data_IF_580462949344
#
_entry.id   IF_580462949344
#
_cell.length_a   1.000
_cell.length_b   1.000
_cell.length_c   1.000
_cell.angle_alpha   90.00
_cell.angle_beta   90.00
_cell.angle_gamma   90.00
#
_symmetry.space_group_name_H-M   'P 1'
#
loop_
_entity.id
_entity.type
_entity.pdbx_description
1 polymer ?
#
# COMPACT_ATOMS: atom_id res chain seq x y z
N UNK A 1 18.12 6.39 -14.76
CA UNK A 1 18.62 6.69 -13.89
C UNK A 1 18.13 5.39 -13.05
N UNK A 2 19.35 4.73 -12.20
CA UNK A 2 19.90 3.06 -12.33
C UNK A 2 18.70 3.11 -11.13
N UNK A 3 17.87 1.69 -11.25
CA UNK A 3 17.67 1.39 -9.67
C UNK A 3 18.38 0.75 -9.34
N UNK A 4 18.58 1.32 -7.80
CA UNK A 4 19.35 0.55 -6.71
C UNK A 4 18.69 -0.93 -5.90
N UNK A 5 19.01 -1.94 -7.16
CA UNK A 5 18.06 -2.91 -5.88
C UNK A 5 18.50 -3.08 -4.79
N UNK A 6 18.06 -2.94 -3.80
CA UNK A 6 18.42 -3.43 -2.25
C UNK A 6 18.92 -4.80 -2.32
N UNK A 7 20.02 -5.30 -1.61
CA UNK A 7 20.19 -6.71 -1.28
C UNK A 7 19.28 -6.97 -0.15
N UNK A 8 18.49 -8.19 -0.35
CA UNK A 8 17.59 -8.70 0.53
C UNK A 8 17.93 -9.91 1.42
N UNK A 9 19.66 -10.60 1.01
CA UNK A 9 19.92 -11.79 1.11
C UNK A 9 20.18 -12.39 2.20
N UNK A 10 19.59 -13.37 3.18
CA UNK A 10 19.56 -13.74 4.50
C UNK A 10 20.96 -14.80 4.45
N UNK A 11 21.28 -15.62 3.76
CA UNK A 11 21.94 -16.38 3.64
C UNK A 11 23.56 -16.17 3.99
N UNK A 12 23.90 -17.18 5.46
CA UNK A 12 24.73 -16.92 6.64
C UNK A 12 26.02 -17.25 5.23
N UNK A 13 27.25 -16.78 5.28
CA UNK A 13 28.39 -16.49 4.67
C UNK A 13 29.13 -17.56 5.24
N UNK A 14 29.62 -18.81 4.61
CA UNK A 14 30.06 -20.39 5.18
C UNK A 14 31.56 -20.03 4.88
N UNK A 15 31.99 -19.01 4.53
CA UNK A 15 33.41 -19.10 3.96
C UNK A 15 33.76 -17.54 4.21
N UNK A 16 35.28 -17.04 3.75
CA UNK A 16 36.17 -15.95 3.82
C UNK A 16 36.27 -15.02 5.03
N UNK A 17 36.43 -13.82 4.99
CA UNK A 17 36.87 -12.49 5.59
C UNK A 17 35.65 -12.17 6.68
N UNK A 18 34.16 -12.56 5.69
CA UNK A 18 33.28 -12.32 6.70
C UNK A 18 32.06 -13.55 7.01
N UNK A 19 32.60 -14.89 7.01
CA UNK A 19 32.15 -15.94 7.70
C UNK A 19 31.31 -15.87 8.89
N UNK A 20 30.20 -16.30 8.88
CA UNK A 20 29.02 -16.50 10.01
C UNK A 20 28.48 -14.83 9.86
N UNK A 21 28.90 -14.18 9.06
CA UNK A 21 27.63 -12.82 8.80
C UNK A 21 26.95 -13.19 7.80
N UNK A 22 25.30 -12.44 7.83
CA UNK A 22 24.35 -12.45 7.09
C UNK A 22 25.17 -11.92 5.62
N UNK A 23 24.24 -12.19 4.36
CA UNK A 23 24.73 -11.37 3.05
C UNK A 23 24.36 -10.04 2.90
N UNK A 24 22.84 -10.00 3.36
CA UNK A 24 22.23 -8.75 3.50
C UNK A 24 23.11 -7.52 4.09
N UNK A 25 23.53 -7.53 5.50
CA UNK A 25 24.61 -6.86 6.38
C UNK A 25 25.93 -6.77 5.60
N UNK A 26 26.74 -7.48 5.02
CA UNK A 26 28.15 -7.28 4.98
C UNK A 26 28.45 -6.71 2.91
N UNK A 27 27.34 -7.32 2.38
CA UNK A 27 27.28 -7.22 0.72
C UNK A 27 26.41 -6.18 -0.18
N UNK A 28 26.62 -5.20 -0.83
CA UNK A 28 25.93 -4.25 -1.17
C UNK A 28 25.03 -4.79 -2.46
N UNK A 29 25.65 -5.84 -2.87
CA UNK A 29 25.01 -7.25 -3.57
C UNK A 29 25.20 -8.10 -3.50
N UNK A 30 23.92 -8.82 -3.89
CA UNK A 30 23.74 -10.43 -3.45
C UNK A 30 24.46 -10.67 -4.19
N UNK A 31 25.43 -12.07 -4.00
CA UNK A 31 25.81 -13.48 -5.17
C UNK A 31 24.82 -14.57 -4.55
N UNK A 32 23.74 -14.47 -4.17
CA UNK A 32 23.47 -15.81 -3.70
C UNK A 32 22.02 -16.27 -3.90
N UNK A 33 22.01 -15.09 -5.43
CA UNK A 33 20.92 -15.43 -6.49
C UNK A 33 20.17 -16.34 -6.84
N UNK A 34 19.89 -17.67 -6.57
CA UNK A 34 19.09 -18.60 -6.70
C UNK A 34 18.78 -18.63 -7.97
N UNK A 35 19.36 -19.34 -9.30
CA UNK A 35 18.25 -19.40 -10.56
C UNK A 35 18.45 -20.43 -10.72
N UNK A 36 16.82 -20.74 -11.68
CA UNK A 36 16.97 -22.24 -11.59
C UNK A 36 16.67 -22.35 -13.32
N UNK A 37 16.88 -23.47 -14.09
CA UNK A 37 17.02 -23.57 -15.64
C UNK A 37 15.48 -24.26 -15.84
N UNK A 38 14.55 -23.16 -16.56
CA UNK A 38 13.76 -23.02 -17.04
C UNK A 38 12.81 -24.80 -17.36
N UNK A 39 13.91 -25.28 -18.06
CA UNK A 39 13.87 -26.43 -19.06
C UNK A 39 13.76 -27.62 -17.98
N UNK A 40 14.76 -27.57 -17.36
CA UNK A 40 15.42 -29.22 -16.22
C UNK A 40 15.05 -29.24 -15.30
N UNK A 41 14.81 -27.96 -14.55
CA UNK A 41 14.73 -27.06 -13.06
C UNK A 41 15.69 -27.32 -12.33
N UNK A 42 16.94 -27.10 -12.82
CA UNK A 42 18.05 -27.65 -11.96
C UNK A 42 18.38 -26.19 -11.44
N UNK A 43 19.15 -26.53 -10.29
CA UNK A 43 19.51 -24.95 -9.50
C UNK A 43 20.55 -24.46 -9.65
N UNK A 44 20.80 -23.35 -9.46
CA UNK A 44 22.26 -22.95 -9.57
C UNK A 44 22.77 -21.63 -8.88
N UNK A 45 23.25 -21.66 -7.99
CA UNK A 45 23.60 -20.38 -7.00
C UNK A 45 24.71 -19.29 -7.70
N UNK A 46 25.34 -19.79 -8.96
CA UNK A 46 26.43 -18.86 -9.27
C UNK A 46 25.63 -18.65 -10.81
N UNK A 47 25.82 -16.89 -11.41
CA UNK A 47 25.26 -16.59 -12.63
C UNK A 47 25.62 -17.12 -13.95
N UNK A 48 27.18 -17.45 -13.70
CA UNK A 48 28.08 -17.46 -14.69
C UNK A 48 28.20 -19.60 -15.56
N UNK A 49 27.27 -20.50 -13.82
CA UNK A 49 26.92 -21.90 -13.98
C UNK A 49 25.78 -21.93 -14.60
N UNK A 50 25.03 -20.88 -14.18
CA UNK A 50 23.61 -21.10 -14.64
C UNK A 50 23.75 -20.51 -16.21
N UNK A 51 24.24 -19.64 -16.95
CA UNK A 51 24.76 -19.03 -18.49
C UNK A 51 25.48 -20.20 -19.30
N UNK A 52 26.16 -21.01 -18.68
CA UNK A 52 27.03 -21.96 -19.38
C UNK A 52 26.21 -23.01 -19.53
N UNK A 53 25.18 -23.44 -18.20
CA UNK A 53 24.46 -24.41 -18.55
C UNK A 53 22.90 -24.26 -19.48
N UNK A 54 22.39 -23.02 -19.82
CA UNK A 54 21.72 -22.02 -20.07
C UNK A 54 21.91 -22.90 -21.88
N UNK A 55 22.92 -23.12 -22.58
CA UNK A 55 23.59 -22.80 -23.26
C UNK A 55 23.71 -24.34 -24.03
N UNK A 56 23.54 -25.16 -23.35
CA UNK A 56 23.92 -27.18 -23.08
C UNK A 56 23.18 -27.80 -22.60
N UNK A 57 22.12 -27.06 -21.96
CA UNK A 57 20.38 -27.98 -21.32
C UNK A 57 19.79 -28.21 -22.36
N UNK A 58 19.89 -29.92 -22.45
CA UNK A 58 18.96 -30.33 -23.61
C UNK A 58 17.81 -30.07 -23.69
N UNK A 59 16.92 -29.70 -22.80
CA UNK A 59 15.67 -29.22 -23.09
C UNK A 59 15.52 -27.82 -24.06
N UNK A 60 16.78 -27.11 -24.13
CA UNK A 60 16.70 -26.41 -25.20
C UNK A 60 16.53 -26.58 -26.97
N UNK A 61 17.40 -28.14 -26.85
CA UNK A 61 16.85 -29.01 -28.49
C UNK A 61 15.30 -29.20 -28.83
N UNK A 62 14.53 -29.02 -27.25
CA UNK A 62 12.78 -29.70 -27.63
C UNK A 62 12.50 -28.24 -28.35
N UNK A 63 13.04 -27.03 -28.06
CA UNK A 63 12.54 -25.51 -28.77
C UNK A 63 12.99 -25.60 -30.46
N UNK A 64 13.98 -25.95 -30.83
CA UNK A 64 14.66 -25.84 -31.85
C UNK A 64 14.07 -27.39 -33.08
N UNK A 65 13.25 -28.16 -32.69
CA UNK A 65 12.78 -29.27 -33.39
C UNK A 65 11.13 -28.26 -33.29
N UNK A 66 10.80 -28.00 -31.97
CA UNK A 66 8.95 -27.72 -32.35
C UNK A 66 9.14 -26.33 -33.02
N UNK A 67 10.32 -25.34 -33.38
CA UNK A 67 10.13 -23.95 -34.35
C UNK A 67 10.20 -24.67 -35.53
N UNK A 68 10.59 -26.01 -36.72
CA UNK A 68 10.74 -26.87 -37.39
C UNK A 68 9.28 -27.36 -38.02
N UNK A 69 8.35 -27.88 -36.92
CA UNK A 69 7.29 -28.69 -37.14
C UNK A 69 6.09 -28.19 -37.53
N UNK A 70 5.71 -25.99 -37.34
CA UNK A 70 4.67 -25.95 -37.25
C UNK A 70 4.61 -26.22 -38.89
N UNK A 71 4.98 -26.41 -39.80
CA UNK A 71 4.11 -26.75 -40.98
C UNK A 71 3.90 -28.15 -41.65
N UNK A 72 2.63 -28.16 -42.11
CA UNK A 72 2.14 -29.38 -42.50
C UNK A 72 1.45 -30.47 -42.12
N UNK A 73 0.24 -30.50 -42.32
CA UNK A 73 -0.41 -31.84 -42.73
C UNK A 73 -0.70 -33.19 -41.66
N UNK A 74 -2.06 -32.87 -40.46
CA UNK A 74 -3.10 -33.62 -41.02
C UNK A 74 -2.71 -35.20 -41.45
N UNK A 75 -3.67 -35.76 -40.79
CA UNK A 75 -3.43 -37.68 -39.78
C UNK A 75 -3.35 -38.65 -40.17
N UNK A 76 -2.69 -39.85 -39.39
CA UNK A 76 -2.28 -40.98 -39.85
C UNK A 76 -2.44 -42.08 -38.92
N UNK A 77 -3.24 -42.64 -38.39
CA UNK A 77 -3.06 -44.00 -37.79
C UNK A 77 -2.11 -45.24 -38.36
N UNK A 78 -0.95 -45.64 -37.27
CA UNK A 78 -0.88 -47.01 -37.04
C UNK A 78 -0.66 -47.47 -36.02
N UNK A 79 -0.82 -48.87 -35.85
CA UNK A 79 -0.20 -49.30 -34.35
C UNK A 79 0.63 -50.74 -35.39
N UNK A 80 1.74 -51.03 -34.58
CA UNK A 80 2.49 -52.27 -34.41
C UNK A 80 3.42 -52.00 -33.30
N UNK A 81 2.99 -52.84 -32.20
CA UNK A 81 3.86 -53.60 -31.51
C UNK A 81 5.39 -54.09 -31.77
N UNK A 82 6.27 -54.03 -31.11
CA UNK A 82 6.56 -55.72 -30.36
C UNK A 82 7.47 -55.31 -29.18
N UNK A 83 7.65 -56.16 -28.37
CA UNK A 83 8.17 -56.58 -27.26
C UNK A 83 9.23 -56.94 -27.20
N UNK A 84 9.89 -56.83 -26.05
CA UNK A 84 10.87 -57.71 -25.58
C UNK A 84 12.66 -57.43 -25.29
N UNK A 85 13.04 -57.35 -23.86
CA UNK A 85 12.78 -57.93 -22.56
C UNK A 85 14.03 -57.79 -21.87
N UNK A 86 13.67 -57.46 -20.63
CA UNK A 86 15.17 -57.97 -19.35
C UNK A 86 14.11 -57.44 -18.69
N UNK A 87 14.60 -58.74 -17.34
CA UNK A 87 13.89 -58.78 -16.29
C UNK A 87 13.78 -58.19 -15.04
N UNK A 88 13.00 -58.31 -14.52
CA UNK A 88 12.34 -57.57 -12.97
C UNK A 88 13.57 -58.31 -12.17
N UNK A 89 14.26 -57.32 -11.46
CA UNK A 89 15.00 -56.82 -10.57
C UNK A 89 14.74 -56.13 -9.14
N UNK A 90 14.08 -56.56 -8.17
CA UNK A 90 13.64 -56.26 -7.18
C UNK A 90 13.90 -54.69 -6.56
N UNK A 91 12.78 -53.87 -6.29
CA UNK A 91 12.71 -52.97 -5.41
C UNK A 91 13.57 -52.77 -4.36
N UNK A 92 14.35 -52.28 -4.10
CA UNK A 92 15.24 -51.74 -2.97
C UNK A 92 14.49 -50.04 -2.44
N UNK A 93 13.54 -51.17 -1.76
CA UNK A 93 12.21 -50.05 -1.06
C UNK A 93 13.20 -49.45 0.14
N UNK A 94 14.20 -48.52 -0.03
CA UNK A 94 14.23 -48.02 1.34
C UNK A 94 15.71 -46.93 0.95
N UNK A 95 15.48 -45.48 0.79
CA UNK A 95 16.48 -44.32 1.27
C UNK A 95 15.80 -43.30 1.10
N UNK A 96 14.54 -42.92 1.46
CA UNK A 96 14.31 -41.23 2.08
C UNK A 96 14.12 -41.45 3.41
N UNK A 97 15.32 -41.21 4.19
CA UNK A 97 15.35 -41.01 5.66
C UNK A 97 14.82 -39.27 5.56
N UNK A 98 13.54 -39.56 5.55
CA UNK A 98 12.46 -38.34 6.40
C UNK A 98 13.13 -38.90 7.82
N UNK A 99 13.75 -37.85 8.79
CA UNK A 99 14.34 -38.10 9.94
C UNK A 99 13.27 -37.99 10.43
N UNK A 100 12.45 -38.67 11.40
CA UNK A 100 11.38 -38.92 12.30
C UNK A 100 11.35 -37.48 13.13
N UNK A 101 12.81 -37.16 13.63
CA UNK A 101 13.00 -35.78 14.29
C UNK A 101 12.39 -34.72 13.64
N UNK A 102 12.35 -34.71 11.99
CA UNK A 102 12.19 -33.49 11.26
C UNK A 102 10.53 -33.21 11.49
N UNK A 103 9.99 -34.21 11.05
CA UNK A 103 8.48 -34.56 10.91
C UNK A 103 7.57 -34.23 12.76
N UNK A 104 8.24 -34.86 13.41
CA UNK A 104 8.01 -34.26 15.10
C UNK A 104 7.97 -32.70 15.43
N UNK A 105 9.17 -32.13 14.96
CA UNK A 105 9.63 -30.81 14.86
C UNK A 105 8.35 -29.69 14.34
N UNK A 106 8.00 -30.15 13.03
CA UNK A 106 6.66 -29.76 12.22
C UNK A 106 6.00 -30.01 12.80
N UNK A 107 5.27 -30.85 13.56
CA UNK A 107 4.10 -31.49 14.43
C UNK A 107 3.61 -30.44 15.25
N UNK A 108 5.12 -30.17 16.33
CA UNK A 108 5.27 -29.20 17.27
C UNK A 108 4.89 -27.69 16.91
N UNK A 109 5.60 -27.32 15.86
CA UNK A 109 5.49 -26.22 15.48
C UNK A 109 4.12 -26.20 14.63
N UNK A 110 3.23 -26.58 14.24
CA UNK A 110 2.06 -26.64 13.75
C UNK A 110 0.97 -26.49 15.02
N UNK A 111 1.35 -27.44 15.93
CA UNK A 111 0.43 -27.47 17.30
C UNK A 111 0.60 -25.84 18.00
N UNK A 112 2.02 -25.53 18.16
CA UNK A 112 1.93 -24.15 18.88
C UNK A 112 1.26 -22.86 17.91
N UNK A 113 1.39 -23.25 16.47
CA UNK A 113 0.20 -22.37 15.81
C UNK A 113 -0.77 -22.44 15.71
N UNK A 114 -1.56 -23.15 16.00
CA UNK A 114 -2.89 -23.44 16.63
C UNK A 114 -3.32 -23.00 17.58
N UNK A 115 -2.47 -23.51 19.05
CA UNK A 115 -2.56 -22.89 20.15
C UNK A 115 -2.47 -21.36 19.89
N UNK A 116 -1.48 -20.79 19.27
CA UNK A 116 -1.83 -19.07 19.29
C UNK A 116 -2.53 -18.50 18.26
N UNK A 117 -2.74 -19.22 17.39
CA UNK A 117 -4.51 -19.23 16.06
C UNK A 117 -5.57 -18.99 16.97
N UNK A 118 -5.90 -19.90 18.22
CA UNK A 118 -6.71 -20.00 19.36
C UNK A 118 -7.06 -18.93 20.67
N UNK A 119 -5.44 -18.84 20.92
CA UNK A 119 -5.68 -17.57 21.67
C UNK A 119 -5.44 -16.39 21.02
N UNK A 120 -5.67 -16.51 19.66
CA UNK A 120 -5.93 -15.04 18.97
C UNK A 120 -7.49 -15.00 18.28
N UNK A 121 -7.96 -16.45 18.49
CA UNK A 121 -9.64 -15.93 18.26
C UNK A 121 -10.33 -15.70 19.66
N UNK A 122 -9.86 -16.16 20.94
CA UNK A 122 -10.15 -15.89 21.96
C UNK A 122 -9.90 -14.62 23.16
N UNK A 123 -8.84 -14.08 22.05
CA UNK A 123 -8.56 -12.65 22.85
C UNK A 123 -10.17 -11.71 22.42
N UNK A 124 -10.73 -11.22 23.28
CA UNK A 124 -11.55 -9.76 23.37
C UNK A 124 -11.11 -9.03 21.86
N UNK A 125 -12.05 -9.13 20.98
CA UNK A 125 -12.10 -8.35 19.77
C UNK A 125 -11.96 -7.12 20.59
N UNK A 126 -10.89 -6.29 20.49
CA UNK A 126 -11.17 -4.44 20.54
C UNK A 126 -11.47 -4.65 18.93
N UNK A 127 -12.68 -3.73 19.08
CA UNK A 127 -13.33 -3.78 17.33
C UNK A 127 -12.13 -2.62 16.81
N UNK A 128 -11.53 -3.57 15.67
CA UNK A 128 -10.86 -2.77 14.97
C UNK A 128 -11.43 -1.90 14.10
N UNK A 129 -11.59 -0.22 14.37
CA UNK A 129 -12.06 0.70 13.76
C UNK A 129 -11.21 0.96 12.53
N UNK A 130 -12.07 0.88 11.81
CA UNK A 130 -11.92 1.06 10.54
C UNK A 130 -10.88 2.25 9.85
N UNK A 131 -9.22 2.25 10.45
CA UNK A 131 -8.50 3.85 10.46
C UNK A 131 -8.28 3.76 8.78
N UNK A 132 -8.57 3.39 7.95
CA UNK A 132 -8.43 3.87 6.29
C UNK A 132 -8.56 5.43 5.98
N UNK A 133 -9.62 5.95 6.53
CA UNK A 133 -9.87 7.09 6.36
C UNK A 133 -8.77 8.35 7.41
N UNK A 134 -8.25 8.74 6.09
CA UNK A 134 -7.69 10.10 7.74
C UNK A 134 -7.50 11.07 6.98
N UNK A 135 -7.17 11.98 7.49
CA UNK A 135 -6.48 13.66 6.66
C UNK A 135 -5.87 13.19 5.70
N UNK A 136 -5.82 13.91 4.86
CA UNK A 136 -5.52 13.61 3.28
C UNK A 136 -4.37 15.24 3.58
N UNK A 137 -3.60 14.93 2.76
CA UNK A 137 -2.57 16.24 2.61
C UNK A 137 -2.87 17.36 1.22
N UNK A 138 -3.90 16.73 0.29
CA UNK A 138 -4.70 17.95 -0.68
C UNK A 138 -5.95 17.75 -0.85
N UNK A 139 -6.67 18.51 -0.10
CA UNK A 139 -8.12 18.34 -0.05
C UNK A 139 -8.47 18.49 -1.76
N UNK A 140 -7.59 19.40 -2.33
CA UNK A 140 -8.53 19.85 -4.11
C UNK A 140 -8.27 18.65 -4.21
N UNK A 141 -7.40 17.61 -4.49
CA UNK A 141 -7.17 16.74 -5.52
C UNK A 141 -7.98 15.29 -4.83
N UNK A 142 -8.35 15.41 -3.61
CA UNK A 142 -8.99 14.33 -2.84
C UNK A 142 -10.49 14.50 -3.49
N UNK A 143 -11.15 16.43 -3.25
CA UNK A 143 -12.08 16.68 -3.79
C UNK A 143 -12.41 16.72 -5.19
N UNK A 144 -11.82 16.58 -6.78
CA UNK A 144 -11.50 16.14 -7.78
C UNK A 144 -11.44 15.05 -7.83
N UNK A 145 -11.44 14.49 -7.34
CA UNK A 145 -11.68 12.89 -7.24
C UNK A 145 -12.62 12.21 -6.26
N UNK A 146 -13.29 12.57 -5.84
CA UNK A 146 -14.64 12.12 -5.44
C UNK A 146 -16.10 12.83 -6.16
N UNK A 147 -15.78 14.30 -6.78
CA UNK A 147 -16.70 14.68 -8.08
C UNK A 147 -16.41 15.49 -9.29
N UNK A 148 -15.29 15.18 -9.77
CA UNK A 148 -14.90 15.48 -10.78
C UNK A 148 -14.44 16.86 -10.35
N UNK A 149 -13.64 17.52 -11.78
CA UNK A 149 -12.75 18.98 -11.50
C UNK A 149 -13.95 19.96 -11.39
N UNK A 150 -14.96 20.34 -12.24
CA UNK A 150 -15.71 20.85 -12.60
C UNK A 150 -16.72 20.96 -11.07
N UNK A 151 -17.44 20.08 -10.86
CA UNK A 151 -17.87 20.53 -10.10
C UNK A 151 -17.13 20.39 -8.46
N UNK A 152 -15.92 20.37 -8.63
CA UNK A 152 -15.03 20.51 -7.55
C UNK A 152 -14.80 22.10 -6.81
N UNK A 153 -14.77 22.87 -8.53
CA UNK A 153 -14.91 24.18 -8.13
C UNK A 153 -15.44 25.15 -7.96
N UNK A 154 -16.84 24.52 -8.47
CA UNK A 154 -18.01 25.02 -8.19
C UNK A 154 -18.50 24.83 -6.30
N UNK A 155 -18.42 23.50 -6.39
CA UNK A 155 -18.39 23.41 -4.63
C UNK A 155 -17.58 23.87 -3.77
N UNK A 156 -16.33 24.28 -4.15
CA UNK A 156 -15.09 25.31 -3.75
C UNK A 156 -15.44 26.73 -3.57
N UNK A 157 -16.17 27.33 -4.50
CA UNK A 157 -16.66 28.84 -4.67
C UNK A 157 -17.78 29.03 -3.86
N UNK A 158 -18.30 27.95 -3.92
CA UNK A 158 -20.09 27.72 -3.27
C UNK A 158 -20.07 28.07 -1.95
N UNK A 159 -18.49 26.98 -0.96
CA UNK A 159 -17.96 27.28 0.28
C UNK A 159 -17.40 28.16 0.75
N UNK A 160 -16.34 29.08 0.01
CA UNK A 160 -16.21 30.23 0.10
C UNK A 160 -17.10 31.59 0.35
N UNK A 161 -18.00 31.29 -0.69
CA UNK A 161 -18.66 32.45 -0.69
C UNK A 161 -20.25 32.80 0.70
N UNK A 162 -19.96 31.26 1.10
CA UNK A 162 -21.41 31.37 1.87
C UNK A 162 -20.02 31.61 3.15
N UNK A 163 -18.66 31.20 3.33
CA UNK A 163 -17.51 31.52 4.41
C UNK A 163 -18.10 29.89 5.12
N UNK A 164 -18.50 29.30 4.89
CA UNK A 164 -18.36 27.87 4.83
C UNK A 164 -17.48 26.80 5.04
N UNK A 165 -16.30 26.87 4.96
CA UNK A 165 -14.64 26.60 4.77
C UNK A 165 -14.48 25.35 4.97
N UNK A 166 -14.99 25.25 6.80
CA UNK A 166 -15.47 23.92 6.88
C UNK A 166 -16.35 22.74 6.96
N UNK A 167 -17.08 23.09 6.06
CA UNK A 167 -17.70 22.03 5.10
C UNK A 167 -16.93 20.88 3.90
N UNK A 168 -16.11 21.87 3.89
CA UNK A 168 -15.22 20.61 3.05
C UNK A 168 -14.40 19.47 4.03
N UNK A 169 -14.80 19.92 5.25
CA UNK A 169 -14.02 18.49 5.66
C UNK A 169 -15.20 17.65 6.09
N UNK A 170 -16.29 17.86 5.90
CA UNK A 170 -17.39 17.32 6.00
C UNK A 170 -17.56 16.82 4.64
N UNK A 171 -17.46 17.18 3.67
CA UNK A 171 -17.23 16.93 2.16
C UNK A 171 -16.64 15.91 1.92
N UNK A 172 -15.62 15.74 2.30
CA UNK A 172 -14.51 15.00 2.24
C UNK A 172 -14.42 13.61 3.09
N UNK A 173 -14.34 13.66 4.65
CA UNK A 173 -14.26 12.85 5.51
C UNK A 173 -15.34 12.47 6.06
N UNK A 174 -16.35 13.13 6.39
CA UNK A 174 -17.58 12.94 7.07
C UNK A 174 -19.01 12.57 6.54
N UNK A 175 -19.07 12.91 5.44
CA UNK A 175 -20.61 12.40 4.74
C UNK A 175 -20.33 11.22 4.26
N UNK A 176 -21.25 10.49 4.34
CA UNK A 176 -21.72 8.88 4.04
C UNK A 176 -20.90 8.05 5.00
N UNK A 177 -19.95 8.64 6.43
CA UNK A 177 -19.53 7.61 7.47
C UNK A 177 -19.80 7.72 8.73
N UNK A 178 -19.66 6.31 9.28
CA UNK A 178 -20.16 6.28 11.01
C UNK A 178 -19.22 7.55 11.50
N UNK A 179 -19.66 8.00 12.73
CA UNK A 179 -19.28 9.44 13.27
C UNK A 179 -17.46 8.41 14.07
N UNK A 180 -17.93 7.14 14.03
CA UNK A 180 -16.51 6.14 14.96
C UNK A 180 -15.25 6.29 14.18
N UNK A 181 -15.84 6.01 12.67
CA UNK A 181 -14.99 6.05 11.35
C UNK A 181 -14.33 7.20 10.71
N UNK A 182 -14.53 8.87 11.63
CA UNK A 182 -14.21 10.27 11.42
C UNK A 182 -12.50 9.89 11.45
N UNK A 183 -12.16 10.24 10.68
CA UNK A 183 -10.35 10.46 10.72
C UNK A 183 -10.51 11.42 12.11
N UNK A 184 -11.20 12.20 12.23
CA UNK A 184 -10.73 13.76 13.08
C UNK A 184 -12.27 13.52 14.18
N UNK A 185 -11.96 13.33 15.60
CA UNK A 185 -12.81 14.11 16.62
C UNK A 185 -12.78 14.65 17.25
N UNK A 186 -13.66 15.30 18.14
CA UNK A 186 -13.56 16.34 19.21
C UNK A 186 -14.33 15.49 20.55
N UNK A 187 -13.21 15.21 21.79
CA UNK A 187 -13.33 15.03 22.76
C UNK A 187 -14.54 15.70 23.95
N UNK A 188 -14.16 16.95 23.67
CA UNK A 188 -15.06 18.20 24.34
C UNK A 188 -14.46 19.82 23.72
N UNK A 189 -14.52 21.08 24.10
CA UNK A 189 -14.78 21.93 22.71
C UNK A 189 -13.36 22.08 22.42
N UNK A 190 -12.31 22.21 22.55
CA UNK A 190 -10.84 22.32 21.70
C UNK A 190 -10.26 20.87 21.76
N UNK A 191 -10.49 19.36 22.43
CA UNK A 191 -9.24 18.40 22.36
C UNK A 191 -9.51 17.94 21.21
N UNK A 192 -9.32 17.90 20.38
CA UNK A 192 -9.32 16.85 18.47
C UNK A 192 -8.11 15.88 19.00
N UNK A 193 -8.30 14.96 18.57
CA UNK A 193 -7.73 13.61 18.10
C UNK A 193 -8.03 13.49 16.20
N UNK A 194 -6.93 12.99 15.81
CA UNK A 194 -7.10 12.70 14.35
C UNK A 194 -5.58 11.78 13.18
N UNK A 195 -6.31 11.24 12.60
CA UNK A 195 -5.13 10.62 11.72
C UNK A 195 -4.91 11.36 10.66
N UNK A 196 -3.47 11.68 10.72
CA UNK A 196 -2.77 12.16 10.05
C UNK A 196 -2.87 11.17 8.09
N UNK A 197 -1.85 11.78 6.99
CA UNK A 197 -1.94 10.80 5.88
C UNK A 197 -0.85 9.86 6.29
N UNK A 198 0.24 10.19 7.18
CA UNK A 198 0.88 9.21 7.34
C UNK A 198 0.64 8.19 8.77
N UNK A 199 -0.70 8.34 8.53
CA UNK A 199 -1.42 7.23 9.89
C UNK A 199 -0.77 7.37 11.15
N UNK A 200 -0.44 8.45 11.69
CA UNK A 200 -0.03 8.86 12.49
C UNK A 200 -1.49 9.78 13.56
N UNK A 201 -1.65 9.00 14.71
CA UNK A 201 -2.50 9.89 15.78
C UNK A 201 -1.73 11.20 16.58
N UNK A 202 -2.59 12.06 16.29
CA UNK A 202 -2.03 13.13 16.64
C UNK A 202 -3.08 13.82 17.80
N UNK A 203 -2.80 14.06 19.18
CA UNK A 203 -3.15 14.19 20.18
C UNK A 203 -3.00 15.93 20.33
N UNK A 204 -3.95 16.99 19.68
CA UNK A 204 -4.11 17.91 19.88
C UNK A 204 -4.87 18.95 21.20
N UNK A 205 -4.86 19.45 22.20
CA UNK A 205 -4.96 19.85 22.95
C UNK A 205 -5.47 21.28 22.84
N UNK A 206 -6.41 22.13 23.05
CA UNK A 206 -6.66 23.39 22.21
C UNK A 206 -7.14 23.77 20.94
N UNK A 207 -6.88 22.68 19.96
CA UNK A 207 -6.91 22.66 18.26
C UNK A 207 -6.15 23.67 17.63
N UNK A 208 -5.21 23.87 18.26
CA UNK A 208 -3.98 24.82 17.50
C UNK A 208 -3.63 24.23 16.09
N UNK A 209 -3.34 23.11 16.29
CA UNK A 209 -2.94 22.24 15.31
C UNK A 209 -3.84 21.88 14.07
N UNK A 210 -4.86 21.19 14.50
CA UNK A 210 -5.65 21.15 13.38
C UNK A 210 -6.51 21.99 12.76
N UNK A 211 -6.68 23.35 13.43
CA UNK A 211 -6.97 24.68 13.40
C UNK A 211 -6.04 24.87 12.04
N UNK A 212 -5.08 25.26 12.30
CA UNK A 212 -3.51 25.35 11.24
C UNK A 212 -3.80 24.44 9.99
N UNK A 213 -4.18 23.14 10.16
CA UNK A 213 -3.92 22.67 9.12
C UNK A 213 -5.07 22.15 8.23
N UNK A 214 -6.69 22.52 8.99
CA UNK A 214 -7.56 22.54 7.97
C UNK A 214 -7.30 24.39 6.85
N UNK A 215 -7.05 25.16 8.24
CA UNK A 215 -6.77 26.55 7.46
C UNK A 215 -6.15 26.73 6.38
N UNK A 216 -4.96 25.84 6.24
CA UNK A 216 -3.96 25.64 5.11
C UNK A 216 -4.81 25.09 4.28
N UNK A 217 -5.07 23.53 4.55
CA UNK A 217 -5.70 22.65 3.76
C UNK A 217 -6.98 23.16 2.31
N UNK A 218 -7.61 24.66 3.05
CA UNK A 218 -9.12 24.53 2.53
C UNK A 218 -8.23 26.09 1.67
N UNK A 219 -7.27 26.78 2.94
CA UNK A 219 -6.25 27.27 1.20
C UNK A 219 -5.78 27.22 -0.04
N UNK A 220 -5.16 25.93 0.28
CA UNK A 220 -4.37 25.45 -0.22
C UNK A 220 -5.08 24.91 -1.73
N UNK A 221 -6.42 24.21 -1.28
CA UNK A 221 -7.32 23.93 -2.12
C UNK A 221 -8.41 25.04 -3.10
N UNK A 222 -8.15 26.00 -2.55
CA UNK A 222 -8.71 26.92 -3.24
C UNK A 222 -7.75 28.00 -4.72
N UNK A 223 -6.58 27.55 -4.02
CA UNK A 223 -4.97 28.06 -5.01
C UNK A 223 -4.87 27.23 -5.99
N UNK A 224 -5.38 26.22 -5.63
CA UNK A 224 -5.27 24.68 -6.90
C UNK A 224 -6.18 25.12 -7.37
N UNK A 225 -7.45 25.39 -7.29
CA UNK A 225 -8.54 25.20 -7.98
C UNK A 225 -8.09 26.58 -8.96
N UNK A 226 -7.85 27.84 -8.88
CA UNK A 226 -7.84 28.91 -9.02
C UNK A 226 -6.48 28.44 -10.26
N UNK A 227 -5.46 27.56 -10.11
CA UNK A 227 -4.42 27.57 -10.82
C UNK A 227 -5.01 26.94 -12.24
N UNK A 228 -5.88 25.30 -11.75
CA UNK A 228 -6.48 24.65 -12.70
C UNK A 228 -6.84 25.58 -14.12
N UNK A 229 -8.38 26.46 -12.72
CA UNK A 229 -9.19 27.60 -13.97
C UNK A 229 -8.04 28.29 -14.76
N UNK A 230 -7.18 29.21 -14.41
CA UNK A 230 -6.19 29.68 -15.46
C UNK A 230 -5.68 28.73 -16.28
N UNK A 231 -5.53 27.53 -15.80
CA UNK A 231 -4.72 26.28 -17.17
C UNK A 231 -5.72 26.30 -17.96
N UNK A 232 -6.51 25.62 -17.73
CA UNK A 232 -8.01 25.26 -18.48
C UNK A 232 -8.48 26.79 -19.55
N UNK A 233 -8.69 27.80 -18.86
CA UNK A 233 -8.51 29.40 -19.65
C UNK A 233 -7.94 29.40 -20.93
N UNK A 234 -6.52 29.03 -20.08
CA UNK A 234 -5.17 29.58 -21.29
C UNK A 234 -5.13 28.36 -22.49
N UNK A 235 -5.97 27.15 -21.89
CA UNK A 235 -5.69 25.97 -23.36
C UNK A 235 -6.84 26.08 -24.36
N UNK A 236 -8.09 26.64 -23.51
CA UNK A 236 -8.96 26.92 -24.66
C UNK A 236 -9.25 28.16 -25.21
N UNK A 237 -8.11 29.05 -25.49
CA UNK A 237 -8.49 30.21 -26.02
C UNK A 237 -9.33 31.28 -25.63
N UNK A 238 -9.85 31.09 -25.08
CA UNK A 238 -11.14 32.08 -24.17
C UNK A 238 -10.79 33.58 -24.08
N UNK A 239 -11.05 34.27 -25.09
CA UNK A 239 -10.69 35.70 -25.22
C UNK A 239 -11.21 36.94 -23.97
N UNK A 240 -12.15 35.80 -23.14
CA UNK A 240 -12.71 36.69 -21.60
C UNK A 240 -12.07 36.04 -20.28
N UNK A 241 -10.89 35.95 -19.73
CA UNK A 241 -10.90 35.96 -18.55
C UNK A 241 -11.43 36.02 -17.02
N UNK A 242 -12.56 37.27 -17.23
CA UNK A 242 -12.51 37.74 -15.84
C UNK A 242 -13.50 37.23 -15.25
N UNK A 243 -14.55 36.60 -15.64
CA UNK A 243 -15.62 35.84 -14.61
C UNK A 243 -15.32 35.10 -13.27
N UNK A 244 -15.01 34.16 -14.02
CA UNK A 244 -14.95 32.88 -13.19
C UNK A 244 -13.14 32.98 -12.57
N UNK A 245 -12.29 33.86 -12.93
CA UNK A 245 -11.07 34.18 -11.95
C UNK A 245 -11.33 35.53 -11.21
N UNK A 246 -12.01 36.31 -11.60
CA UNK A 246 -12.26 37.42 -10.61
C UNK A 246 -12.96 37.15 -9.43
N UNK A 247 -14.13 35.54 -9.20
CA UNK A 247 -14.67 35.22 -8.00
C UNK A 247 -14.14 33.68 -7.50
N UNK A 248 -13.12 33.85 -8.03
CA UNK A 248 -11.51 33.16 -6.91
C UNK A 248 -10.99 33.93 -6.42
N UNK A 249 -9.97 35.01 -7.21
CA UNK A 249 -9.56 36.04 -6.43
C UNK A 249 -10.17 37.00 -5.24
N UNK A 250 -11.51 37.22 -6.02
CA UNK A 250 -12.10 37.93 -4.69
C UNK A 250 -12.80 36.94 -3.35
N UNK A 251 -12.84 35.78 -3.56
CA UNK A 251 -12.86 34.44 -3.06
C UNK A 251 -11.67 34.72 -1.67
N UNK A 252 -10.33 34.51 -2.47
CA UNK A 252 -9.21 33.98 -1.90
C UNK A 252 -9.17 35.11 -0.93
N UNK A 253 -9.30 36.82 -1.28
CA UNK A 253 -9.15 37.69 -0.30
C UNK A 253 -10.30 37.83 0.36
N UNK A 254 -11.27 37.52 0.28
CA UNK A 254 -12.47 37.13 1.89
C UNK A 254 -11.90 36.21 2.53
N UNK A 255 -10.83 34.98 2.35
CA UNK A 255 -10.39 34.15 3.64
C UNK A 255 -10.17 34.56 4.63
N UNK A 256 -9.49 35.81 5.10
CA UNK A 256 -9.68 36.84 5.94
C UNK A 256 -11.09 36.69 7.31
N UNK A 257 -11.50 36.13 7.03
CA UNK A 257 -12.79 35.64 7.82
C UNK A 257 -12.46 34.67 8.68
N UNK A 258 -11.94 33.73 8.42
CA UNK A 258 -11.38 32.41 8.85
C UNK A 258 -10.21 32.58 9.96
N UNK A 259 -11.35 33.02 11.26
CA UNK A 259 -10.48 32.99 12.50
C UNK A 259 -10.18 31.65 13.52
N UNK A 260 -9.20 31.65 13.65
CA UNK A 260 -8.98 29.84 14.62
C UNK A 260 -10.13 29.62 15.30
N UNK A 261 -10.24 30.52 15.99
CA UNK A 261 -11.64 30.41 17.16
C UNK A 261 -12.88 29.68 16.37
N UNK A 262 -13.63 30.45 15.10
CA UNK A 262 -14.07 29.76 14.35
C UNK A 262 -13.84 27.86 13.44
N UNK A 263 -12.81 27.71 13.53
CA UNK A 263 -12.37 26.54 12.49
C UNK A 263 -12.56 25.83 13.83
N UNK A 264 -12.19 25.74 15.02
CA UNK A 264 -12.57 25.29 16.37
C UNK A 264 -13.20 24.92 16.82
N UNK A 265 -14.17 25.78 16.65
CA UNK A 265 -15.92 26.03 17.19
C UNK A 265 -16.89 25.17 16.34
N UNK A 266 -16.41 25.20 14.67
CA UNK A 266 -17.24 24.41 13.95
C UNK A 266 -16.53 23.05 14.13
N UNK A 267 -15.52 22.79 13.89
CA UNK A 267 -14.69 21.22 13.88
C UNK A 267 -15.55 20.66 14.53
N UNK A 268 -15.46 21.36 16.07
CA UNK A 268 -15.91 20.55 17.11
C UNK A 268 -17.45 20.34 17.02
N UNK A 269 -18.42 21.42 16.60
CA UNK A 269 -20.11 20.82 16.45
C UNK A 269 -19.92 19.52 15.44
N UNK A 270 -19.01 19.12 14.94
CA UNK A 270 -19.33 18.50 13.33
C UNK A 270 -18.34 17.02 14.16
N UNK A 271 -17.67 17.50 14.71
CA UNK A 271 -16.86 16.13 15.19
C UNK A 271 -16.96 15.75 16.56
N UNK A 272 -17.67 16.16 17.12
CA UNK A 272 -18.23 16.13 18.71
C UNK A 272 -18.59 14.60 18.84
N UNK A 273 -17.49 14.04 19.42
CA UNK A 273 -17.58 12.04 19.62
C UNK A 273 -16.83 11.80 20.75
N UNK A 274 -16.93 12.18 21.91
CA UNK A 274 -16.72 11.81 23.44
C UNK A 274 -16.20 10.28 23.67
N UNK A 275 -16.80 9.75 22.72
CA UNK A 275 -17.10 7.97 22.80
C UNK A 275 -16.36 7.19 21.64
N UNK A 276 -15.76 8.46 20.97
CA UNK A 276 -14.73 8.22 19.88
C UNK A 276 -13.63 6.76 20.04
N UNK A 277 -13.15 6.19 19.18
CA UNK A 277 -12.23 4.74 19.56
C UNK A 277 -10.79 5.70 19.70
N UNK A 278 -10.91 6.70 19.39
CA UNK A 278 -9.66 7.59 19.77
C UNK A 278 -9.45 8.13 21.14
N UNK A 279 -10.40 8.12 21.97
CA UNK A 279 -10.34 8.61 23.04
C UNK A 279 -10.70 6.82 24.08
N UNK A 280 -10.63 6.02 23.65
CA UNK A 280 -11.09 4.63 24.14
C UNK A 280 -9.86 4.06 24.50
N UNK A 281 -8.77 4.04 23.93
CA UNK A 281 -7.29 3.36 24.28
C UNK A 281 -6.74 4.09 25.31
N UNK A 282 -6.85 3.25 26.43
CA UNK A 282 -6.12 3.44 28.18
C UNK A 282 -4.74 3.80 27.85
N UNK A 283 -4.28 5.25 28.28
CA UNK A 283 -2.94 5.71 28.49
C UNK A 283 -1.97 4.30 28.80
N UNK A 284 -1.61 3.30 27.85
CA UNK A 284 -0.98 2.24 28.23
C UNK A 284 0.98 2.15 27.47
N UNK A 285 1.29 3.67 27.82
CA UNK A 285 2.25 4.39 27.89
C UNK A 285 3.04 4.65 29.02
N UNK A 286 2.70 3.83 29.94
CA UNK A 286 4.38 3.60 31.14
C UNK A 286 5.24 2.40 30.67
N UNK A 287 5.80 2.61 29.33
CA UNK A 287 7.02 1.75 29.22
C UNK A 287 7.83 1.74 30.40
N UNK A 288 8.05 0.47 31.04
CA UNK A 288 9.31 0.32 31.83
C UNK A 288 10.51 0.24 31.63
#
# INVERSE_FOLDING_TARGET
>A
MNAHTTNLCRVVLSRGKNQGQICYNVNKKCRHKVRYCPYCGTEFTMETSYYRHIKHCEGTEIKKAHRKVLINTKPIVSNKYDVNKYDVNKYDVNKYDLNKYDVNKLIDRISLLEQKLEQLKTRPTTTVHNWNIVLGSNFYKELVQKMGQESAIDYLMEIASEKKHIDLISKLYLEGNDPSDYPVACRDQDHFRYITAEHKIVDDKGGHNISKYVSTGVMDALILAANDTITEQLNNNIDDPHEKLSVIQNHILKLNGMTKEYIINKLAELTNNPNHPFFKVKENTSCP
#
